data_IF_760608170479
#
_entry.id   IF_760608170479
#
_cell.length_a   1.000
_cell.length_b   1.000
_cell.length_c   1.000
_cell.angle_alpha   90.00
_cell.angle_beta   90.00
_cell.angle_gamma   90.00
#
_symmetry.space_group_name_H-M   'P 1'
#
loop_
_entity.id
_entity.type
_entity.pdbx_description
1 polymer ?
#
# COMPACT_ATOMS: atom_id res chain seq x y z
N UNK A 1 10.24 -18.59 -17.87
CA UNK A 1 9.77 -18.20 -16.26
C UNK A 1 10.35 -18.53 -14.95
N UNK A 2 10.70 -17.40 -14.88
CA UNK A 2 11.77 -17.03 -13.56
C UNK A 2 10.66 -16.96 -12.27
N UNK A 3 10.81 -18.28 -11.94
CA UNK A 3 10.84 -18.01 -10.15
C UNK A 3 11.06 -17.16 -9.30
N UNK A 4 10.61 -15.80 -8.95
CA UNK A 4 10.04 -14.50 -8.03
C UNK A 4 10.69 -15.31 -6.85
N UNK A 5 11.88 -15.57 -5.98
CA UNK A 5 12.74 -16.07 -4.85
C UNK A 5 11.98 -14.79 -3.82
N UNK A 6 11.17 -15.24 -2.75
CA UNK A 6 10.54 -14.25 -2.16
C UNK A 6 11.58 -14.55 -0.74
N UNK A 7 12.01 -13.52 -0.06
CA UNK A 7 12.53 -13.84 1.21
C UNK A 7 12.17 -12.93 2.04
N UNK A 8 11.78 -13.14 3.42
CA UNK A 8 10.73 -13.05 4.44
C UNK A 8 11.97 -12.64 5.19
N UNK A 9 12.07 -10.97 5.38
CA UNK A 9 13.20 -10.64 6.05
C UNK A 9 12.25 -9.62 7.24
N UNK A 10 12.05 -10.65 8.47
CA UNK A 10 11.47 -10.26 9.75
C UNK A 10 12.72 -9.19 10.47
N UNK A 11 12.82 -8.03 10.20
CA UNK A 11 13.20 -6.73 11.04
C UNK A 11 13.21 -6.48 12.50
N UNK A 12 12.13 -6.82 13.28
CA UNK A 12 12.05 -6.19 14.23
C UNK A 12 12.38 -4.85 14.52
N UNK A 13 11.62 -4.02 14.10
CA UNK A 13 12.49 -2.11 14.27
C UNK A 13 12.74 -2.23 16.04
N UNK A 14 13.56 -2.64 16.97
CA UNK A 14 13.62 -1.64 17.67
C UNK A 14 14.04 -0.56 17.95
N UNK A 15 13.14 0.16 17.96
CA UNK A 15 13.07 1.93 18.58
C UNK A 15 13.57 1.82 19.95
N UNK A 16 14.87 2.33 20.17
CA UNK A 16 15.65 3.23 20.92
C UNK A 16 15.53 2.84 22.51
N UNK A 17 16.46 2.10 22.87
CA UNK A 17 17.65 2.61 23.99
C UNK A 17 16.79 2.81 25.44
N UNK A 18 17.76 2.26 26.13
CA UNK A 18 18.10 2.70 27.49
C UNK A 18 17.82 1.67 28.28
N UNK A 19 19.29 0.86 29.14
CA UNK A 19 19.30 0.63 30.30
C UNK A 19 18.73 0.69 31.65
N UNK A 20 18.64 -0.91 32.16
CA UNK A 20 18.82 -1.15 33.43
C UNK A 20 17.48 -1.91 34.44
N UNK A 21 17.88 -2.85 34.61
CA UNK A 21 17.39 -3.35 36.11
C UNK A 21 16.16 -3.32 36.78
N UNK A 22 15.76 -4.66 37.01
CA UNK A 22 14.56 -5.25 38.09
C UNK A 22 14.31 -6.37 37.21
N UNK A 23 13.98 -7.36 38.04
CA UNK A 23 13.47 -8.67 38.71
C UNK A 23 11.95 -8.29 38.55
N UNK A 24 10.94 -8.99 37.95
CA UNK A 24 9.46 -8.70 38.00
C UNK A 24 8.93 -9.44 36.67
N UNK A 25 8.36 -10.48 37.32
CA UNK A 25 7.38 -11.43 36.90
C UNK A 25 6.12 -10.53 36.59
N UNK A 26 5.72 -10.20 35.26
CA UNK A 26 4.20 -9.92 35.04
C UNK A 26 3.71 -10.33 34.06
N UNK A 27 2.65 -11.35 33.79
CA UNK A 27 1.88 -11.89 33.06
C UNK A 27 1.53 -10.69 32.26
N UNK A 28 1.51 -11.09 30.67
CA UNK A 28 1.19 -10.37 29.82
C UNK A 28 0.05 -9.23 29.42
N UNK A 29 -0.37 -7.53 29.56
CA UNK A 29 -0.47 -6.68 29.04
C UNK A 29 -0.03 -6.84 27.17
N UNK A 30 -1.22 -7.46 26.41
CA UNK A 30 -0.25 -7.31 25.23
C UNK A 30 0.23 -6.12 24.62
N UNK A 31 1.14 -5.80 24.28
CA UNK A 31 2.07 -4.95 23.50
C UNK A 31 1.54 -4.70 22.64
N UNK A 32 0.12 -3.32 22.60
CA UNK A 32 -0.20 -3.11 21.58
C UNK A 32 1.02 -2.18 20.49
N UNK A 33 1.19 -2.50 19.62
CA UNK A 33 1.41 -1.96 18.22
C UNK A 33 2.70 -2.16 17.22
N UNK A 34 3.08 -3.04 17.48
CA UNK A 34 4.45 -3.91 17.05
C UNK A 34 3.97 -4.42 15.66
N UNK A 35 4.39 -3.43 14.42
CA UNK A 35 3.81 -3.38 13.31
C UNK A 35 4.62 -4.74 12.61
N UNK A 36 4.17 -5.78 11.76
CA UNK A 36 4.77 -6.62 11.38
C UNK A 36 5.48 -6.36 9.71
N UNK A 37 6.50 -5.85 9.38
CA UNK A 37 6.67 -5.20 7.96
C UNK A 37 6.49 -6.76 6.77
N UNK A 38 5.60 -6.86 6.02
CA UNK A 38 5.77 -7.73 5.11
C UNK A 38 6.34 -6.98 3.46
N UNK A 39 7.42 -7.35 3.20
CA UNK A 39 8.06 -6.72 1.76
C UNK A 39 7.76 -7.59 0.90
N UNK A 40 7.07 -6.98 -0.04
CA UNK A 40 6.91 -7.50 -1.66
C UNK A 40 7.38 -7.04 -2.45
N UNK A 41 7.84 -8.21 -3.47
CA UNK A 41 8.43 -7.32 -4.90
C UNK A 41 7.55 -7.94 -5.80
N UNK A 42 7.78 -6.11 -6.83
CA UNK A 42 7.34 -6.38 -7.95
C UNK A 42 8.37 -5.90 -9.20
N UNK A 43 7.68 -6.22 -10.37
CA UNK A 43 8.79 -5.45 -11.58
C UNK A 43 9.45 -4.51 -11.51
N UNK A 44 9.01 -3.64 -10.82
CA UNK A 44 9.53 -2.51 -10.42
C UNK A 44 10.18 -2.17 -8.97
N UNK A 45 10.56 -2.62 -7.77
CA UNK A 45 11.09 -3.02 -7.20
C UNK A 45 10.17 -3.66 -5.67
N UNK A 46 10.56 -3.29 -4.59
CA UNK A 46 10.10 -3.90 -3.77
C UNK A 46 9.25 -2.66 -2.81
N UNK A 47 7.80 -3.57 -1.79
CA UNK A 47 6.90 -2.70 -1.76
C UNK A 47 7.08 -3.39 -0.10
N UNK A 48 6.96 -2.40 0.60
CA UNK A 48 6.65 -2.81 1.97
C UNK A 48 5.25 -2.29 2.21
N UNK A 49 4.73 -3.10 3.05
CA UNK A 49 3.26 -2.77 4.46
C UNK A 49 4.05 -3.02 5.36
N UNK A 50 2.35 -2.17 6.18
CA UNK A 50 2.68 -2.67 7.83
C UNK A 50 1.92 -2.88 7.95
N UNK A 51 1.50 -5.18 8.56
CA UNK A 51 0.74 -5.53 9.17
C UNK A 51 0.55 -5.45 10.81
N UNK A 52 -0.64 -5.97 10.97
CA UNK A 52 -0.90 -5.88 12.61
C UNK A 52 -0.21 -6.99 13.28
N UNK A 53 0.06 -8.42 12.57
CA UNK A 53 0.63 -9.57 13.42
C UNK A 53 1.19 -10.20 12.32
N UNK A 54 1.86 -11.13 12.66
CA UNK A 54 2.86 -12.26 11.30
C UNK A 54 1.58 -13.10 10.60
N UNK A 55 -0.14 -13.39 11.50
CA UNK A 55 -1.03 -14.21 10.74
C UNK A 55 -1.48 -13.55 9.42
N UNK A 56 -1.88 -12.15 9.75
CA UNK A 56 -2.29 -11.48 8.83
C UNK A 56 -0.97 -10.49 7.57
N UNK A 57 -0.19 -11.05 8.13
CA UNK A 57 1.08 -11.02 7.48
C UNK A 57 1.11 -11.76 6.17
N UNK A 58 1.46 -13.41 6.41
CA UNK A 58 1.19 -14.50 5.58
C UNK A 58 0.06 -14.30 4.83
N UNK A 59 -1.60 -14.38 5.08
CA UNK A 59 -2.44 -14.49 4.53
C UNK A 59 -2.48 -13.27 3.40
N UNK A 60 -1.85 -12.09 3.56
CA UNK A 60 -2.05 -10.99 2.78
C UNK A 60 -0.86 -11.29 2.18
N UNK A 61 0.23 -11.93 2.24
CA UNK A 61 1.31 -12.18 1.24
C UNK A 61 0.66 -13.37 -0.13
N UNK A 62 -0.25 -14.04 0.60
CA UNK A 62 -0.54 -15.02 -0.48
C UNK A 62 -1.23 -14.19 -1.51
N UNK A 63 -2.53 -13.45 -1.04
CA UNK A 63 -3.32 -12.57 -1.56
C UNK A 63 -2.60 -12.15 -2.51
N UNK A 64 -1.60 -11.25 -2.06
CA UNK A 64 -0.77 -10.45 -2.90
C UNK A 64 0.20 -10.90 -4.21
N UNK A 65 0.48 -12.23 -4.03
CA UNK A 65 1.54 -13.03 -4.70
C UNK A 65 0.77 -13.10 -5.84
N UNK A 66 -0.78 -13.84 -5.47
CA UNK A 66 -1.88 -14.51 -6.71
C UNK A 66 -2.54 -12.65 -7.61
N UNK A 67 -2.52 -11.72 -6.51
CA UNK A 67 -2.93 -10.55 -7.42
C UNK A 67 -1.88 -9.92 -8.25
N UNK A 68 -1.24 -10.02 -8.15
CA UNK A 68 0.41 -9.67 -9.08
C UNK A 68 0.55 -10.90 -10.07
N UNK A 69 -0.02 -11.82 -10.19
CA UNK A 69 -0.35 -13.20 -11.06
C UNK A 69 -1.51 -12.95 -11.71
N UNK A 70 -2.07 -12.04 -11.86
CA UNK A 70 -3.73 -11.45 -12.48
C UNK A 70 -4.87 -12.06 -11.67
N UNK A 71 -5.07 -12.32 -10.44
CA UNK A 71 -5.99 -12.71 -9.54
C UNK A 71 -6.87 -11.16 -9.61
N UNK A 72 -8.19 -11.50 -9.36
CA UNK A 72 -9.10 -10.22 -9.42
C UNK A 72 -9.31 -9.49 -7.56
N UNK A 73 -8.46 -9.82 -6.79
CA UNK A 73 -8.61 -9.36 -5.29
C UNK A 73 -9.14 -7.97 -5.15
N UNK A 74 -9.55 -7.74 -4.59
CA UNK A 74 -9.79 -5.72 -4.40
C UNK A 74 -9.68 -5.69 -2.53
N UNK A 75 -9.22 -6.50 -2.21
CA UNK A 75 -8.50 -6.44 -0.48
C UNK A 75 -9.74 -5.22 0.13
N UNK A 76 -10.90 -5.81 -0.43
CA UNK A 76 -12.09 -4.66 0.57
C UNK A 76 -12.31 -5.04 2.08
N UNK A 77 -12.25 -6.60 2.40
CA UNK A 77 -12.31 -7.33 3.46
C UNK A 77 -11.49 -6.77 4.56
N UNK A 78 -9.94 -6.36 3.51
CA UNK A 78 -8.94 -5.72 5.10
C UNK A 78 -9.09 -4.88 5.40
N UNK A 79 -9.17 -4.70 6.99
CA UNK A 79 -9.14 -2.99 7.79
C UNK A 79 -8.09 -2.48 7.61
N UNK A 80 -8.34 -0.97 7.23
CA UNK A 80 -7.59 -0.35 7.21
C UNK A 80 -6.87 0.17 8.05
N UNK A 81 -5.73 0.93 7.77
CA UNK A 81 -4.78 1.26 9.17
C UNK A 81 -5.24 2.35 9.84
N UNK A 82 -4.86 2.25 11.28
CA UNK A 82 -5.11 3.61 12.09
C UNK A 82 -4.58 4.94 11.24
N UNK A 83 -5.31 5.89 11.35
CA UNK A 83 -5.05 7.46 10.49
C UNK A 83 -5.94 8.49 10.79
N UNK A 84 -5.71 9.66 10.65
CA UNK A 84 -6.32 10.76 10.98
C UNK A 84 -7.56 10.70 9.79
N UNK A 85 -9.06 10.71 10.74
CA UNK A 85 -10.25 11.06 9.77
C UNK A 85 -9.98 11.36 8.16
N UNK A 86 -9.37 12.47 7.83
CA UNK A 86 -8.91 12.98 6.34
C UNK A 86 -8.26 11.77 5.51
N UNK A 87 -7.17 10.86 6.20
CA UNK A 87 -6.54 9.80 5.84
C UNK A 87 -7.14 8.76 5.65
N UNK A 88 -7.94 8.27 6.00
CA UNK A 88 -8.76 7.20 6.41
C UNK A 88 -10.05 7.32 5.43
N UNK A 89 -10.82 8.61 5.19
CA UNK A 89 -11.57 9.07 4.03
C UNK A 89 -10.79 9.20 2.55
N UNK A 90 -9.67 9.41 2.73
CA UNK A 90 -8.62 9.38 1.55
C UNK A 90 -8.06 7.96 0.67
N UNK A 91 -7.86 7.06 2.05
CA UNK A 91 -7.30 5.44 1.95
C UNK A 91 -9.29 4.66 1.47
N UNK A 92 -10.09 4.73 2.00
CA UNK A 92 -11.19 4.75 1.77
C UNK A 92 -11.92 4.56 0.15
N UNK A 93 -11.82 6.23 -0.35
CA UNK A 93 -11.77 6.62 -1.79
C UNK A 93 -10.68 6.02 -2.50
N UNK A 94 -9.28 5.87 -2.17
CA UNK A 94 -8.44 5.08 -3.01
C UNK A 94 -9.12 3.77 -3.33
N UNK A 95 -9.52 2.73 -1.87
CA UNK A 95 -9.68 1.41 -2.31
C UNK A 95 -10.73 1.59 -3.34
N UNK A 96 -11.90 3.03 -3.47
CA UNK A 96 -13.21 2.60 -4.67
C UNK A 96 -12.39 2.50 -5.74
N UNK A 97 -11.62 3.16 -6.34
CA UNK A 97 -10.60 3.17 -7.27
C UNK A 97 -10.53 2.09 -8.64
N UNK A 98 -11.72 1.34 -9.11
CA UNK A 98 -11.34 -0.08 -10.21
C UNK A 98 -9.91 -0.25 -10.58
N UNK A 99 -9.99 -1.35 -10.47
CA UNK A 99 -8.41 -2.03 -11.10
C UNK A 99 -8.23 -1.58 -12.82
N UNK A 100 -7.38 -1.22 -12.76
CA UNK A 100 -7.03 -0.64 -13.97
C UNK A 100 -7.31 0.81 -14.50
N UNK A 101 -8.27 1.29 -13.48
CA UNK A 101 -7.98 2.80 -13.81
C UNK A 101 -7.46 4.15 -12.22
N UNK A 102 -7.61 4.91 -13.08
CA UNK A 102 -6.72 5.77 -12.58
C UNK A 102 -7.80 7.09 -12.06
N UNK A 103 -7.46 7.92 -11.43
CA UNK A 103 -8.09 8.99 -10.62
C UNK A 103 -7.06 10.17 -10.16
N UNK A 104 -7.42 11.42 -10.58
CA UNK A 104 -6.30 12.72 -9.99
C UNK A 104 -6.41 12.81 -8.56
N UNK A 105 -5.40 13.32 -7.97
CA UNK A 105 -5.09 14.01 -6.28
C UNK A 105 -6.81 14.58 -6.03
N UNK A 106 -7.21 15.81 -7.46
CA UNK A 106 -8.30 16.54 -7.29
C UNK A 106 -9.23 15.61 -7.06
N UNK A 107 -9.76 14.90 -7.78
CA UNK A 107 -10.85 14.02 -7.67
C UNK A 107 -10.46 12.87 -6.15
N UNK A 108 -9.63 13.00 -5.62
CA UNK A 108 -9.43 12.11 -4.21
C UNK A 108 -9.80 12.90 -3.31
N UNK A 109 -9.26 13.80 -3.57
CA UNK A 109 -9.36 15.14 -2.09
C UNK A 109 -11.27 15.48 -2.47
N UNK A 110 -11.89 15.80 -3.29
CA UNK A 110 -13.13 15.99 -3.61
C UNK A 110 -14.18 14.43 -3.20
N UNK A 111 -13.36 13.03 -3.14
CA UNK A 111 -14.36 12.06 -2.86
C UNK A 111 -14.28 11.90 -1.52
N UNK A 112 -12.72 12.62 -0.77
CA UNK A 112 -12.59 12.47 0.60
C UNK A 112 -13.39 13.51 1.33
N UNK A 113 -14.14 13.91 0.76
CA UNK A 113 -15.28 15.08 1.18
C UNK A 113 -14.58 17.15 1.54
N UNK A 114 -12.99 16.38 0.67
CA UNK A 114 -12.16 18.30 0.86
C UNK A 114 -11.99 18.67 -0.53
N UNK A 115 -12.51 18.96 -1.55
CA UNK A 115 -12.78 19.37 -2.54
C UNK A 115 -10.98 20.25 -3.09
N UNK A 116 -10.66 21.15 -2.12
CA UNK A 116 -10.23 21.80 -2.39
C UNK A 116 -8.64 21.42 -1.40
N UNK A 117 -8.67 20.51 -1.36
CA UNK A 117 -7.31 19.23 -0.36
C UNK A 117 -6.51 18.22 -1.06
N UNK A 118 -5.83 18.89 -2.06
CA UNK A 118 -5.60 17.85 -3.17
C UNK A 118 -3.91 17.35 -2.61
N UNK A 119 -3.50 18.86 -2.00
CA UNK A 119 -2.03 18.41 -1.35
C UNK A 119 -2.10 17.48 -0.24
N UNK A 120 -3.32 18.26 0.66
CA UNK A 120 -3.35 17.40 1.71
C UNK A 120 -3.76 15.37 1.56
N UNK A 121 -4.42 15.69 0.39
CA UNK A 121 -4.99 13.84 -0.01
C UNK A 121 -3.21 13.10 -0.95
N UNK A 122 -2.41 14.01 -1.32
CA UNK A 122 -1.40 13.19 -2.05
C UNK A 122 -0.34 12.93 -0.49
N UNK A 123 -0.55 14.20 0.53
CA UNK A 123 0.18 13.32 2.03
C UNK A 123 -0.34 12.53 2.21
N UNK A 124 -1.75 12.09 2.26
CA UNK A 124 -2.25 10.86 2.57
C UNK A 124 -2.08 9.73 1.92
N UNK A 125 -2.01 9.73 0.69
CA UNK A 125 -1.36 8.34 -0.35
C UNK A 125 -0.12 8.81 -0.09
N UNK A 126 0.94 9.70 0.54
CA UNK A 126 2.13 9.01 0.59
C UNK A 126 2.57 8.64 2.23
N UNK A 127 1.26 8.88 2.99
CA UNK A 127 1.26 7.73 4.57
C UNK A 127 0.99 6.78 4.55
N UNK A 128 0.41 6.29 2.97
CA UNK A 128 -0.20 4.68 3.06
C UNK A 128 0.42 3.59 3.76
N UNK A 129 0.29 3.05 5.01
CA UNK A 129 1.24 1.85 4.93
C UNK A 129 0.73 0.84 4.95
N UNK A 130 -0.20 0.19 3.56
CA UNK A 130 -0.40 -0.90 3.17
C UNK A 130 -0.65 -0.30 1.54
N UNK A 131 0.35 -0.27 0.83
CA UNK A 131 0.02 -0.13 -0.60
C UNK A 131 0.11 -1.23 -1.12
N UNK A 132 -0.45 -1.74 -2.36
CA UNK A 132 -1.66 -2.38 -3.00
C UNK A 132 -2.59 -2.80 -2.35
N UNK A 133 -2.95 -3.21 -1.07
CA UNK A 133 -4.13 -2.94 -0.36
C UNK A 133 -4.88 -1.76 -1.00
N UNK A 134 -4.23 -0.85 -0.23
CA UNK A 134 -4.69 0.78 -0.45
C UNK A 134 -3.85 1.28 -1.78
N UNK A 135 -4.89 1.39 -2.81
CA UNK A 135 -3.79 1.14 -4.26
C UNK A 135 -3.46 2.61 -4.33
N UNK A 136 -2.82 3.30 -3.98
CA UNK A 136 -2.38 4.64 -4.09
C UNK A 136 -1.73 4.56 -5.55
N UNK A 137 -0.90 3.74 -6.11
CA UNK A 137 -0.44 3.85 -7.34
C UNK A 137 -1.21 4.06 -8.82
N UNK A 138 -3.24 3.92 -8.26
CA UNK A 138 -4.20 4.53 -8.95
C UNK A 138 -4.28 5.70 -8.73
N UNK A 139 -4.16 6.82 -8.06
CA UNK A 139 -3.89 8.20 -7.98
C UNK A 139 -2.71 8.46 -8.69
N UNK A 140 -3.04 9.83 -9.57
CA UNK A 140 -2.17 10.22 -10.42
C UNK A 140 -2.07 11.55 -10.37
N UNK A 141 -1.27 12.35 -11.05
CA UNK A 141 -1.05 13.96 -11.09
C UNK A 141 -2.02 13.97 -12.33
N UNK A 142 -1.36 15.35 -12.91
CA UNK A 142 -2.52 15.90 -14.02
C UNK A 142 -1.43 15.80 -15.07
N UNK A 143 -1.54 15.45 -16.49
CA UNK A 143 -0.76 15.71 -17.53
C UNK A 143 0.30 14.27 -17.51
N UNK A 144 1.64 14.64 -17.85
CA UNK A 144 2.06 13.32 -17.73
C UNK A 144 2.88 12.77 -16.54
N UNK A 145 2.22 13.93 -15.09
CA UNK A 145 2.87 13.83 -14.21
C UNK A 145 2.05 12.65 -13.57
N UNK A 146 2.62 11.44 -13.30
CA UNK A 146 2.26 10.03 -12.55
C UNK A 146 2.10 10.70 -11.40
N UNK A 147 2.51 11.24 -10.33
CA UNK A 147 2.73 11.59 -9.16
C UNK A 147 4.05 10.97 -8.60
N UNK A 148 4.10 10.72 -7.33
CA UNK A 148 4.89 10.16 -6.36
C UNK A 148 4.55 8.82 -6.11
N UNK A 149 5.36 7.73 -5.37
CA UNK A 149 4.90 6.80 -4.55
C UNK A 149 5.48 6.31 -3.77
N UNK A 150 5.23 5.93 -2.80
CA UNK A 150 5.79 5.17 -1.51
C UNK A 150 7.02 6.05 -0.47
N UNK A 151 5.98 7.15 -0.36
CA UNK A 151 6.64 8.64 0.20
C UNK A 151 7.95 8.98 -0.79
N UNK A 152 8.43 8.77 -1.82
CA UNK A 152 8.89 9.82 -2.81
C UNK A 152 8.20 10.40 -3.70
N UNK A 153 8.71 12.00 -3.56
CA UNK A 153 7.49 12.66 -4.55
C UNK A 153 9.16 12.75 -5.89
N UNK A 154 9.65 12.67 -5.86
CA UNK A 154 10.47 12.88 -7.31
C UNK A 154 10.32 12.24 -8.28
N UNK A 155 10.25 12.28 -9.32
CA UNK A 155 9.84 12.27 -10.68
C UNK A 155 10.65 10.94 -11.64
N UNK A 156 11.89 10.62 -10.65
CA UNK A 156 12.97 9.89 -10.93
C UNK A 156 13.44 9.21 -10.30
N UNK A 157 12.86 8.64 -9.24
CA UNK A 157 13.07 7.65 -8.09
C UNK A 157 12.89 6.70 -8.53
N UNK A 158 13.45 5.11 -7.50
CA UNK A 158 13.14 3.73 -7.85
C UNK A 158 12.25 3.55 -7.78
N UNK A 159 10.86 4.00 -6.60
CA UNK A 159 9.57 4.06 -6.36
C UNK A 159 8.44 4.29 -7.61
N UNK A 160 9.20 4.98 -8.31
CA UNK A 160 8.22 5.65 -9.57
C UNK A 160 7.78 4.22 -10.76
N UNK A 161 9.12 3.86 -10.35
CA UNK A 161 9.13 2.64 -11.58
C UNK A 161 8.75 1.49 -10.76
N UNK A 162 8.45 1.04 -9.57
CA UNK A 162 7.07 0.26 -8.96
C UNK A 162 5.98 1.05 -9.14
N UNK A 163 5.34 2.24 -9.36
CA UNK A 163 4.11 2.47 -9.55
C UNK A 163 3.66 2.49 -10.73
N UNK A 164 4.62 2.70 -11.94
CA UNK A 164 4.15 2.00 -13.33
C UNK A 164 4.26 0.83 -13.55
N UNK A 165 5.39 -0.12 -13.05
CA UNK A 165 4.85 -1.53 -13.24
C UNK A 165 3.71 -1.98 -12.53
N UNK A 166 3.00 -1.43 -11.75
CA UNK A 166 1.79 -1.73 -11.19
C UNK A 166 0.69 -1.70 -11.66
N UNK A 167 0.67 -0.13 -12.41
CA UNK A 167 -0.35 0.63 -13.46
C UNK A 167 -0.56 -0.34 -14.38
N UNK A 168 0.83 -0.88 -15.37
CA UNK A 168 1.11 -1.69 -16.31
C UNK A 168 0.20 -2.95 -16.19
N UNK A 169 0.66 -3.55 -14.70
CA UNK A 169 -0.15 -5.06 -14.24
C UNK A 169 -1.54 -4.82 -14.48
N UNK A 170 -1.83 -3.86 -14.54
CA UNK A 170 -3.28 -3.93 -14.02
C UNK A 170 -4.14 -2.84 -15.56
N UNK A 171 -3.33 -3.00 -16.30
CA UNK A 171 -3.92 -2.44 -17.69
C UNK A 171 -3.71 -3.42 -18.44
N UNK A 172 -3.29 -4.65 -18.03
CA UNK A 172 -3.22 -5.75 -19.17
C UNK A 172 -4.38 -6.61 -18.74
N UNK A 173 -4.83 -6.55 -17.27
CA UNK A 173 -5.53 -7.58 -16.69
C UNK A 173 -7.03 -7.24 -17.22
N UNK A 174 -7.23 -6.18 -17.63
CA UNK A 174 -8.34 -5.22 -17.70
C UNK A 174 -8.87 -5.86 -19.60
N UNK A 175 -7.35 -5.80 -20.32
CA UNK A 175 -7.71 -6.50 -21.95
C UNK A 175 -8.14 -7.48 -22.26
N UNK A 176 -7.69 -8.44 -21.23
CA UNK A 176 -8.06 -9.98 -21.21
C UNK A 176 -9.68 -10.12 -20.77
N UNK A 177 -10.14 -9.59 -20.11
CA UNK A 177 -11.61 -9.34 -19.28
C UNK A 177 -12.49 -8.36 -20.37
N UNK A 178 -12.46 -8.50 -21.15
CA UNK A 178 -13.44 -7.25 -22.08
C UNK A 178 -13.75 -8.31 -23.25
N UNK A 179 -15.45 -8.71 -23.07
CA UNK A 179 -15.79 -9.87 -23.94
C UNK A 179 -15.48 -9.31 -25.17
N UNK A 180 -15.01 -10.03 -26.50
CA UNK A 180 -14.81 -10.33 -28.13
C UNK A 180 -16.55 -9.95 -28.45
N UNK A 181 -16.47 -8.50 -28.25
CA UNK A 181 -18.00 -7.80 -29.44
C UNK A 181 -18.38 -8.47 -30.58
#
# INVERSE_FOLDING_TARGET
MSAIAIEISARVCDAGGAAAGGDGEAVGKGAIGARVPLVVQTAGGSVTLLTRDADEALLLRARIDAWLTGSADDFRDVPLAEGTAFQQACWRACCSIPRGETRSYSWLAAAAGSPRAARAAGQAMRRNPMPIVVPCHRVVGSGDWIGGYAGDARQSGPTLGIKRALLQLEARSSDVNSPAS
#
